data_IF_480388763067
#
_entry.id   IF_480388763067
#
_cell.length_a   1.000
_cell.length_b   1.000
_cell.length_c   1.000
_cell.angle_alpha   90.00
_cell.angle_beta   90.00
_cell.angle_gamma   90.00
#
_symmetry.space_group_name_H-M   'P 1'
#
loop_
_entity.id
_entity.type
_entity.pdbx_description
1 polymer ?
#
# COMPACT_ATOMS: atom_id res chain seq x y z
N UNK A 1 -7.09 27.57 12.96
CA UNK A 1 -8.13 26.87 12.09
C UNK A 1 -8.32 25.28 12.97
N UNK A 2 -9.38 24.53 13.46
CA UNK A 2 -9.40 23.09 13.64
C UNK A 2 -9.01 22.16 13.21
N UNK A 3 -8.32 21.56 13.43
CA UNK A 3 -8.19 20.39 12.12
C UNK A 3 -9.39 19.30 12.89
N UNK A 4 -10.15 19.13 11.90
CA UNK A 4 -11.29 17.90 12.16
C UNK A 4 -10.15 16.25 12.32
N UNK A 5 -10.59 15.79 13.34
CA UNK A 5 -9.90 14.95 13.30
C UNK A 5 -11.38 13.76 12.97
N UNK A 6 -10.69 13.00 11.44
CA UNK A 6 -11.19 11.84 11.12
C UNK A 6 -11.64 10.86 12.46
N UNK A 7 -13.12 10.54 12.55
CA UNK A 7 -13.11 9.83 13.52
C UNK A 7 -13.11 8.12 13.60
N UNK A 8 -11.43 7.85 13.50
CA UNK A 8 -11.14 6.30 13.62
C UNK A 8 -11.82 6.12 15.05
N UNK A 9 -13.19 5.13 14.71
CA UNK A 9 -13.87 4.35 15.93
C UNK A 9 -12.67 3.64 16.63
N UNK A 10 -12.91 3.86 17.77
CA UNK A 10 -12.40 2.55 18.75
C UNK A 10 -12.85 1.39 18.79
N UNK A 11 -12.25 0.22 18.36
CA UNK A 11 -12.52 -1.05 18.25
C UNK A 11 -13.14 -1.57 19.89
N UNK A 12 -14.26 -2.32 19.50
CA UNK A 12 -14.66 -2.84 20.63
C UNK A 12 -13.99 -4.09 21.41
N UNK A 13 -14.12 -3.93 22.82
CA UNK A 13 -13.16 -5.07 23.39
C UNK A 13 -13.49 -6.35 22.60
N UNK A 14 -14.50 -6.78 22.32
CA UNK A 14 -14.41 -8.38 21.20
C UNK A 14 -13.36 -8.39 20.39
N UNK A 15 -13.53 -6.85 19.33
CA UNK A 15 -12.82 -7.18 17.92
C UNK A 15 -11.32 -6.93 18.07
N UNK A 16 -10.50 -6.01 19.49
CA UNK A 16 -9.37 -6.11 20.17
C UNK A 16 -8.70 -7.36 20.41
N UNK A 17 -9.83 -8.19 21.21
CA UNK A 17 -9.58 -9.68 22.00
C UNK A 17 -9.04 -10.77 20.40
N UNK A 18 -10.01 -10.82 19.44
CA UNK A 18 -9.66 -11.14 17.99
C UNK A 18 -8.51 -11.05 17.17
N UNK A 19 -8.48 -9.61 17.24
CA UNK A 19 -6.98 -9.29 16.48
C UNK A 19 -5.67 -9.29 17.31
N UNK A 20 -5.53 -9.51 18.70
CA UNK A 20 -4.47 -10.29 19.65
C UNK A 20 -4.67 -11.65 19.29
N UNK A 21 -5.40 -12.66 19.18
CA UNK A 21 -5.37 -13.58 18.89
C UNK A 21 -4.90 -13.66 17.31
N UNK A 22 -5.26 -13.16 16.55
CA UNK A 22 -4.32 -13.80 14.97
C UNK A 22 -3.16 -12.87 14.90
N UNK A 23 -2.70 -11.79 15.68
CA UNK A 23 -1.85 -11.73 15.85
C UNK A 23 -0.56 -12.60 16.54
N UNK A 24 -1.28 -13.50 17.77
CA UNK A 24 -0.81 -14.57 18.39
C UNK A 24 -0.09 -15.59 17.23
N UNK A 25 -0.67 -15.82 15.98
CA UNK A 25 -0.75 -17.18 14.92
C UNK A 25 0.56 -16.68 14.50
N UNK A 26 0.52 -15.12 14.14
CA UNK A 26 1.24 -14.86 12.84
C UNK A 26 2.29 -15.01 13.99
N UNK A 27 2.67 -14.35 14.95
CA UNK A 27 4.06 -14.68 15.89
C UNK A 27 4.73 -15.95 15.81
N UNK A 28 3.66 -17.12 16.33
CA UNK A 28 4.06 -18.67 16.32
C UNK A 28 4.55 -18.95 15.07
N UNK A 29 3.57 -18.20 13.90
CA UNK A 29 4.29 -19.19 12.36
C UNK A 29 5.43 -18.55 11.68
N UNK A 30 6.12 -17.31 12.17
CA UNK A 30 7.44 -16.45 12.39
C UNK A 30 8.02 -16.98 12.92
N UNK A 31 7.99 -17.33 14.42
CA UNK A 31 8.59 -18.28 15.05
C UNK A 31 9.13 -19.48 14.99
N UNK A 32 8.24 -20.40 13.87
CA UNK A 32 8.54 -21.44 13.12
C UNK A 32 9.69 -21.56 12.28
N UNK A 33 8.97 -20.67 11.46
CA UNK A 33 10.06 -19.86 9.78
C UNK A 33 11.20 -19.39 10.28
N UNK A 34 11.78 -19.15 11.73
CA UNK A 34 12.91 -18.74 12.10
C UNK A 34 13.54 -20.03 12.48
N UNK A 35 13.13 -20.68 13.53
CA UNK A 35 13.50 -22.34 13.79
C UNK A 35 13.70 -23.14 12.70
N UNK A 36 13.01 -23.01 11.88
CA UNK A 36 12.90 -24.15 10.69
C UNK A 36 13.57 -23.57 9.40
N UNK A 37 14.82 -23.86 9.07
CA UNK A 37 15.77 -23.17 7.54
C UNK A 37 14.98 -24.26 6.27
N UNK A 38 14.61 -25.43 6.54
CA UNK A 38 14.02 -26.07 5.33
C UNK A 38 12.09 -25.66 5.43
N UNK A 39 11.85 -25.12 6.20
CA UNK A 39 10.55 -24.93 5.83
C UNK A 39 9.83 -23.05 5.89
N UNK A 40 11.01 -22.46 6.31
CA UNK A 40 10.81 -21.10 6.31
C UNK A 40 10.19 -20.22 4.77
N UNK A 41 10.66 -21.33 3.45
CA UNK A 41 9.84 -20.39 2.56
C UNK A 41 8.81 -20.75 2.75
N UNK A 42 7.98 -21.91 2.79
CA UNK A 42 7.07 -22.52 2.48
C UNK A 42 6.21 -21.92 3.91
N UNK A 43 6.52 -22.00 4.83
CA UNK A 43 5.43 -20.95 5.91
C UNK A 43 5.61 -19.57 6.04
N UNK A 44 6.39 -18.75 5.38
CA UNK A 44 6.18 -17.35 5.35
C UNK A 44 5.10 -17.20 4.10
N UNK A 45 5.59 -18.24 2.59
CA UNK A 45 4.06 -18.34 1.62
C UNK A 45 3.22 -18.21 2.27
N UNK A 46 2.59 -19.36 3.28
CA UNK A 46 1.67 -19.65 3.69
C UNK A 46 1.47 -18.43 4.19
N UNK A 47 2.01 -18.04 5.46
CA UNK A 47 1.66 -17.04 5.90
C UNK A 47 0.99 -15.95 5.22
N UNK A 48 2.04 -15.37 3.61
CA UNK A 48 1.59 -14.00 3.25
C UNK A 48 0.43 -14.65 2.25
N UNK A 49 0.04 -15.85 2.23
CA UNK A 49 -1.50 -16.04 1.64
C UNK A 49 -2.31 -15.75 2.80
N UNK A 50 -2.17 -16.49 4.25
CA UNK A 50 -3.53 -16.06 5.04
C UNK A 50 -3.83 -14.70 5.48
N UNK A 51 -3.01 -13.68 5.50
CA UNK A 51 -2.87 -12.24 6.14
C UNK A 51 -3.46 -11.44 4.39
N UNK A 52 -3.22 -12.40 3.70
CA UNK A 52 -4.00 -11.86 2.26
C UNK A 52 -5.54 -12.01 1.77
N UNK A 53 -6.48 -12.93 2.98
CA UNK A 53 -7.38 -13.67 2.75
C UNK A 53 -7.97 -12.35 2.75
N UNK A 54 -10.02 -12.45 2.13
CA UNK A 54 -11.13 -11.52 2.35
C UNK A 54 -11.53 -11.71 3.67
N UNK A 55 -11.68 -11.15 4.26
CA UNK A 55 -12.33 -11.19 5.79
C UNK A 55 -13.90 -12.05 5.90
N UNK A 56 -13.94 -12.57 5.78
CA UNK A 56 -15.80 -13.48 5.42
C UNK A 56 -16.72 -12.54 6.49
N UNK A 57 -17.87 -13.10 6.47
CA UNK A 57 -18.92 -12.17 6.72
C UNK A 57 -18.73 -12.47 8.26
N UNK A 58 -18.39 -13.90 8.87
CA UNK A 58 -18.32 -13.73 10.08
C UNK A 58 -17.14 -13.38 10.95
N UNK A 59 -16.18 -13.08 10.08
CA UNK A 59 -14.88 -12.26 10.76
C UNK A 59 -15.07 -10.58 10.62
N UNK A 60 -15.80 -10.37 9.95
CA UNK A 60 -16.56 -8.78 9.40
C UNK A 60 -17.39 -8.57 11.07
N UNK A 61 -18.31 -9.56 11.16
CA UNK A 61 -19.25 -9.63 12.49
C UNK A 61 -18.51 -9.35 14.18
N UNK A 62 -17.75 -9.72 13.86
CA UNK A 62 -16.70 -10.00 15.05
C UNK A 62 -15.86 -8.45 15.24
N UNK A 63 -14.81 -7.97 14.07
CA UNK A 63 -14.41 -6.81 13.81
C UNK A 63 -14.81 -5.97 14.35
N UNK A 64 -16.03 -5.78 13.29
CA UNK A 64 -17.02 -4.84 13.30
C UNK A 64 -18.25 -4.59 14.28
N UNK A 65 -18.17 -5.57 15.39
CA UNK A 65 -19.46 -5.46 16.32
C UNK A 65 -19.91 -4.25 16.60
N UNK A 66 -21.02 -3.45 16.60
CA UNK A 66 -21.60 -1.97 16.53
C UNK A 66 -22.27 -2.37 17.99
N UNK A 67 -21.58 -1.65 18.61
CA UNK A 67 -22.88 -1.50 19.94
C UNK A 67 -23.92 -0.32 19.08
N UNK A 68 -24.87 -1.01 18.92
CA UNK A 68 -25.86 -0.13 18.49
C UNK A 68 -26.20 1.02 19.24
N UNK A 69 -26.65 1.98 18.38
CA UNK A 69 -27.25 2.69 17.38
C UNK A 69 -26.94 3.59 16.36
N UNK A 70 -27.21 3.60 15.20
CA UNK A 70 -27.68 4.34 14.40
C UNK A 70 -28.08 4.00 13.15
N UNK A 71 -29.41 3.76 12.66
CA UNK A 71 -29.80 3.61 11.24
C UNK A 71 -29.41 4.47 10.27
N UNK A 72 -28.40 4.55 9.62
CA UNK A 72 -27.95 5.06 8.76
C UNK A 72 -28.03 4.29 7.20
N UNK A 73 -28.57 4.74 6.30
CA UNK A 73 -29.42 4.48 4.93
C UNK A 73 -27.99 3.92 4.46
N UNK A 74 -28.61 2.44 3.63
CA UNK A 74 -27.81 1.78 2.20
C UNK A 74 -26.56 2.55 1.74
N UNK A 75 -25.60 3.02 2.38
CA UNK A 75 -24.26 3.65 2.10
C UNK A 75 -23.88 2.59 1.25
N UNK A 76 -24.26 3.27 -0.21
CA UNK A 76 -23.15 2.85 -1.50
C UNK A 76 -22.06 1.86 -1.56
N UNK A 77 -22.22 1.18 -2.06
CA UNK A 77 -21.36 0.10 -2.85
C UNK A 77 -19.68 0.53 -3.07
N UNK A 78 -19.32 1.27 -2.51
CA UNK A 78 -17.60 0.97 -3.04
C UNK A 78 -17.14 -0.46 -1.85
N UNK A 79 -17.68 -1.47 -2.49
CA UNK A 79 -17.22 -2.59 -2.84
C UNK A 79 -16.16 -2.90 -2.52
N UNK A 80 -15.26 -2.63 -1.78
CA UNK A 80 -13.99 -2.88 -1.47
C UNK A 80 -13.69 -3.83 -0.57
N UNK A 81 -13.15 -5.12 -1.37
CA UNK A 81 -12.44 -6.16 -1.05
C UNK A 81 -11.87 -6.25 0.29
N UNK A 82 -12.63 -6.34 2.04
CA UNK A 82 -11.59 -6.18 2.90
C UNK A 82 -10.57 -7.10 3.20
N UNK A 83 -9.56 -7.14 3.34
CA UNK A 83 -8.68 -8.08 3.73
C UNK A 83 -7.90 -8.04 4.90
N UNK A 84 -7.60 -9.14 5.61
CA UNK A 84 -6.75 -9.39 6.84
C UNK A 84 -5.74 -8.24 7.32
N UNK A 85 -4.82 -8.17 6.00
CA UNK A 85 -3.98 -7.21 6.27
C UNK A 85 -4.17 -6.01 7.00
N UNK A 86 -5.16 -5.73 5.81
CA UNK A 86 -5.20 -4.17 6.25
C UNK A 86 -6.44 -4.25 7.46
N UNK A 87 -6.82 -4.32 7.65
CA UNK A 87 -7.40 -4.48 9.55
C UNK A 87 -6.29 -4.60 10.65
N UNK A 88 -4.88 -6.02 10.01
CA UNK A 88 -4.30 -5.67 10.96
C UNK A 88 -3.01 -4.68 10.85
N UNK A 89 -3.36 -3.90 9.46
CA UNK A 89 -2.43 -2.64 9.51
C UNK A 89 -3.12 -1.32 10.64
N UNK A 90 -3.92 -1.19 10.60
CA UNK A 90 -4.95 -0.28 11.52
C UNK A 90 -4.71 -0.88 13.14
N UNK A 91 -4.95 -1.92 13.26
CA UNK A 91 -4.81 -2.59 14.96
C UNK A 91 -3.57 -2.14 15.25
N UNK A 92 -2.32 -2.47 14.60
CA UNK A 92 -0.62 -2.03 14.52
C UNK A 92 -0.38 -1.10 14.67
N UNK A 93 -1.00 0.19 13.99
CA UNK A 93 -1.12 1.47 14.79
C UNK A 93 -2.02 1.97 15.78
N UNK A 94 -2.84 1.22 15.65
CA UNK A 94 -4.05 1.62 17.27
C UNK A 94 -2.99 1.08 18.54
N UNK A 95 -2.46 -0.37 18.39
CA UNK A 95 -2.22 -1.21 18.88
C UNK A 95 -0.81 -1.55 18.60
N UNK A 96 0.85 -0.13 19.18
CA UNK A 96 1.54 -0.57 18.72
C UNK A 96 2.58 -2.07 19.23
N UNK A 97 2.40 -2.08 20.56
CA UNK A 97 2.86 -2.86 21.33
C UNK A 97 2.76 -4.45 21.00
N UNK A 98 1.20 -4.86 20.17
CA UNK A 98 1.25 -5.99 19.45
C UNK A 98 1.94 -5.95 18.47
N UNK A 99 1.95 -4.88 17.26
CA UNK A 99 2.76 -4.95 15.88
C UNK A 99 4.90 -5.36 16.75
N UNK A 100 5.14 -4.37 17.02
CA UNK A 100 6.47 -5.07 17.57
C UNK A 100 7.16 -5.75 17.39
N UNK A 101 6.22 -6.91 18.24
CA UNK A 101 7.31 -8.35 18.49
C UNK A 101 7.37 -9.25 16.87
N UNK A 102 6.26 -8.65 15.77
CA UNK A 102 6.11 -9.38 14.76
C UNK A 102 7.20 -8.71 13.86
N UNK A 103 7.24 -7.15 14.06
CA UNK A 103 8.28 -6.58 13.41
C UNK A 103 9.32 -7.12 13.60
N UNK A 104 10.13 -7.28 14.42
CA UNK A 104 11.27 -7.84 15.02
C UNK A 104 11.71 -9.26 14.39
N UNK A 105 10.86 -9.62 14.52
CA UNK A 105 10.33 -11.17 13.66
C UNK A 105 10.87 -11.05 12.30
N UNK A 106 10.22 -10.16 11.42
CA UNK A 106 9.96 -10.41 10.26
C UNK A 106 11.25 -9.78 10.17
N UNK A 107 12.30 -8.67 10.51
CA UNK A 107 13.56 -8.16 10.42
C UNK A 107 14.32 -9.00 10.60
N UNK A 108 14.80 -10.19 11.60
CA UNK A 108 15.63 -10.98 11.70
C UNK A 108 15.21 -12.69 10.03
N UNK A 109 13.94 -12.39 9.51
CA UNK A 109 14.04 -12.99 7.98
C UNK A 109 14.12 -11.85 6.89
N UNK A 110 14.41 -10.68 7.30
CA UNK A 110 14.60 -10.21 6.04
C UNK A 110 15.44 -10.24 4.44
N UNK A 111 16.38 -11.65 4.55
CA UNK A 111 17.03 -12.13 3.65
C UNK A 111 16.10 -13.08 2.76
N UNK A 112 14.82 -13.43 3.35
CA UNK A 112 13.81 -13.89 2.77
C UNK A 112 12.25 -13.30 1.60
N UNK A 113 12.19 -13.93 0.53
CA UNK A 113 11.74 -12.90 -0.53
C UNK A 113 10.46 -12.63 0.34
N UNK A 114 9.65 -13.11 1.08
CA UNK A 114 8.77 -13.09 1.11
C UNK A 114 8.39 -12.12 3.01
N UNK A 115 9.91 -11.58 3.57
CA UNK A 115 9.17 -11.03 4.13
C UNK A 115 9.19 -9.45 3.97
N UNK A 116 9.34 -9.12 2.78
CA UNK A 116 9.11 -7.42 2.62
C UNK A 116 7.67 -7.45 2.23
N UNK A 117 7.01 -8.70 1.49
CA UNK A 117 5.80 -8.41 1.06
C UNK A 117 5.13 -8.61 2.33
N UNK A 118 5.38 -9.52 3.51
CA UNK A 118 4.48 -9.38 4.99
C UNK A 118 4.55 -8.22 5.82
N UNK A 119 6.18 -7.33 5.47
CA UNK A 119 6.29 -6.47 6.28
C UNK A 119 5.36 -5.38 5.06
N UNK A 120 5.60 -5.21 3.85
CA UNK A 120 4.60 -3.97 3.57
C UNK A 120 2.78 -4.16 3.71
N UNK A 121 2.35 -5.63 3.53
CA UNK A 121 1.04 -5.38 3.45
C UNK A 121 0.36 -5.18 5.57
N UNK A 122 1.38 -5.97 6.30
CA UNK A 122 1.30 -5.57 7.43
C UNK A 122 1.76 -4.08 8.40
N UNK A 123 2.96 -3.47 7.33
CA UNK A 123 3.04 -2.33 8.43
C UNK A 123 3.01 -1.10 7.61
N UNK A 124 2.59 -1.09 6.37
CA UNK A 124 2.65 0.58 5.49
C UNK A 124 1.67 1.46 6.04
N UNK A 125 0.93 1.15 7.14
CA UNK A 125 0.34 2.21 8.03
C UNK A 125 0.95 2.81 9.07
N UNK A 126 1.72 1.59 9.91
CA UNK A 126 2.80 1.83 10.96
C UNK A 126 3.69 2.64 10.51
N UNK A 127 4.12 2.32 9.59
CA UNK A 127 5.50 3.56 9.06
C UNK A 127 5.56 4.76 8.97
N UNK A 128 4.31 5.31 8.54
CA UNK A 128 4.35 6.72 8.59
C UNK A 128 3.35 7.33 10.31
N UNK A 129 3.13 6.69 11.07
CA UNK A 129 2.28 7.08 12.16
C UNK A 129 3.71 6.87 13.66
N UNK A 130 4.13 5.78 13.38
CA UNK A 130 5.55 5.37 14.73
C UNK A 130 6.66 6.87 14.31
N UNK A 131 7.07 7.14 15.32
CA UNK A 131 8.37 7.83 15.42
C UNK A 131 9.53 6.86 15.33
N UNK A 132 10.06 6.86 14.58
CA UNK A 132 11.52 6.23 14.15
C UNK A 132 12.78 7.17 14.16
N UNK A 133 13.75 7.14 15.12
CA UNK A 133 14.26 8.14 15.47
C UNK A 133 15.98 7.56 14.44
N UNK A 134 15.97 6.26 14.12
CA UNK A 134 16.61 6.00 13.62
C UNK A 134 16.83 5.68 11.92
N UNK A 135 17.36 6.85 11.63
CA UNK A 135 17.67 6.81 10.12
C UNK A 135 18.00 5.66 9.78
N UNK A 136 18.64 4.76 9.98
CA UNK A 136 19.26 3.54 8.87
C UNK A 136 18.15 2.65 8.79
N UNK A 137 17.56 2.62 10.11
CA UNK A 137 15.68 2.02 10.00
C UNK A 137 14.99 2.08 9.17
N UNK A 138 14.85 3.81 9.18
CA UNK A 138 13.77 4.15 8.50
C UNK A 138 14.36 4.14 7.03
N UNK A 139 15.49 4.01 6.68
CA UNK A 139 15.85 4.00 5.15
C UNK A 139 15.42 2.19 4.86
N UNK A 140 15.60 1.85 5.70
CA UNK A 140 15.92 0.02 5.86
C UNK A 140 13.86 -0.64 5.54
N UNK A 141 13.23 0.42 6.11
CA UNK A 141 11.76 -0.19 6.40
C UNK A 141 10.89 0.71 5.18
N UNK A 142 11.50 2.19 4.79
CA UNK A 142 10.99 2.61 3.41
C UNK A 142 11.42 1.72 2.63
N UNK A 143 12.41 1.31 2.50
CA UNK A 143 13.27 0.28 1.05
C UNK A 143 12.14 -0.62 0.73
N UNK A 144 11.96 -1.77 1.98
CA UNK A 144 11.16 -2.98 2.45
C UNK A 144 10.03 -2.37 1.80
N UNK A 145 8.99 -1.76 2.40
CA UNK A 145 7.75 -1.25 2.06
C UNK A 145 7.88 -1.16 0.56
N UNK A 146 8.57 -0.74 -0.25
CA UNK A 146 8.60 -0.20 -1.88
C UNK A 146 8.57 -1.49 -2.41
N UNK A 147 9.99 -2.24 -1.91
CA UNK A 147 9.77 -3.17 -2.45
C UNK A 147 9.13 -4.41 -2.63
N UNK A 148 8.14 -4.70 -1.36
CA UNK A 148 7.08 -5.58 -0.92
C UNK A 148 5.92 -4.78 -1.79
N UNK A 149 5.53 -3.82 -1.52
CA UNK A 149 4.30 -3.13 -2.32
C UNK A 149 4.46 -3.28 -3.79
N UNK A 150 5.83 -3.38 -4.40
CA UNK A 150 6.01 -3.42 -6.18
C UNK A 150 5.65 -4.81 -6.44
N UNK A 151 6.06 -6.03 -5.77
CA UNK A 151 5.61 -7.23 -5.60
C UNK A 151 4.87 -7.79 -5.54
N UNK A 152 3.88 -7.42 -4.31
CA UNK A 152 2.33 -7.71 -4.74
C UNK A 152 1.14 -7.39 -5.03
N UNK A 153 1.63 -6.01 -5.75
CA UNK A 153 0.69 -5.56 -6.58
C UNK A 153 1.21 -5.83 -7.94
N UNK A 154 1.89 -6.35 -8.15
CA UNK A 154 2.14 -7.31 -9.40
C UNK A 154 1.68 -8.51 -9.25
N UNK A 155 1.52 -9.36 -8.60
CA UNK A 155 0.43 -10.10 -7.96
C UNK A 155 -0.60 -10.10 -8.40
N UNK A 156 -1.33 -8.54 -8.50
CA UNK A 156 -2.76 -8.42 -8.32
C UNK A 156 -2.49 -8.25 -9.96
N UNK A 157 -1.85 -7.53 -10.63
CA UNK A 157 -1.39 -7.69 -12.15
C UNK A 157 -1.48 -8.60 -12.48
N UNK A 158 -0.56 -10.16 -12.29
CA UNK A 158 -0.92 -11.07 -12.84
C UNK A 158 -1.78 -12.37 -12.78
N UNK A 159 -2.89 -12.06 -11.76
CA UNK A 159 -3.85 -12.37 -11.54
C UNK A 159 -5.34 -12.02 -11.97
N UNK A 160 -5.13 -10.62 -12.77
CA UNK A 160 -5.99 -9.52 -12.80
C UNK A 160 -7.08 -9.33 -11.40
N UNK A 161 -6.86 -9.36 -10.95
CA UNK A 161 -7.64 -9.17 -9.46
C UNK A 161 -7.17 -8.09 -8.70
N UNK A 162 -7.60 -7.46 -7.78
CA UNK A 162 -7.44 -6.14 -6.92
C UNK A 162 -7.26 -6.04 -5.37
N UNK A 163 -6.85 -7.28 -5.48
CA UNK A 163 -6.93 -7.80 -3.47
C UNK A 163 -6.40 -6.71 -2.79
N UNK A 164 -4.95 -6.11 -3.22
CA UNK A 164 -3.99 -4.94 -2.97
C UNK A 164 -4.46 -4.04 -2.82
N UNK A 165 -5.98 -3.17 -3.11
CA UNK A 165 -6.20 -2.01 -3.63
C UNK A 165 -6.11 -1.22 -2.53
N UNK A 166 -6.58 -1.39 -1.23
CA UNK A 166 -6.12 -0.52 -0.09
C UNK A 166 -4.93 -0.41 0.26
N UNK A 167 -4.18 -1.33 -0.01
CA UNK A 167 -2.56 -0.86 0.26
C UNK A 167 -2.06 0.00 -1.19
N UNK A 168 -2.47 -0.26 -2.15
CA UNK A 168 -2.32 0.43 -3.16
C UNK A 168 -2.73 2.43 -2.96
N UNK A 169 -4.17 2.36 -2.60
CA UNK A 169 -4.63 3.53 -1.88
C UNK A 169 -4.45 4.27 -1.11
N UNK A 170 -3.92 3.82 0.12
CA UNK A 170 -3.18 4.54 1.09
C UNK A 170 -1.86 4.44 0.66
N UNK A 171 -0.87 4.04 -0.53
CA UNK A 171 0.62 4.65 -0.56
C UNK A 171 0.02 5.75 -1.76
N UNK A 172 -0.91 5.92 -2.44
CA UNK A 172 -1.50 6.80 -2.95
C UNK A 172 -2.05 8.28 -2.64
N UNK A 173 -3.30 8.22 -1.63
CA UNK A 173 -3.98 9.12 -1.35
C UNK A 173 -3.41 9.54 0.16
N UNK A 174 -2.93 8.57 1.08
CA UNK A 174 -2.84 8.79 2.25
C UNK A 174 -1.37 9.32 2.53
N UNK A 175 -0.53 9.01 1.50
CA UNK A 175 0.95 9.38 1.62
C UNK A 175 1.15 9.91 0.40
N UNK A 176 1.72 9.44 -0.62
CA UNK A 176 1.98 10.33 -2.13
C UNK A 176 1.13 11.33 -1.81
N UNK A 177 -0.29 12.07 -1.77
CA UNK A 177 -0.59 13.23 -2.31
C UNK A 177 -0.65 13.68 -0.50
N UNK A 178 -0.35 13.49 0.47
CA UNK A 178 0.21 13.72 1.42
C UNK A 178 1.40 14.68 2.00
N UNK A 179 1.84 15.79 1.55
CA UNK A 179 3.09 16.12 2.36
C UNK A 179 3.73 15.92 3.26
N UNK A 180 3.19 16.08 4.25
CA UNK A 180 3.49 15.88 6.02
C UNK A 180 3.56 14.36 5.93
N UNK A 181 2.99 13.38 5.24
CA UNK A 181 3.34 11.57 5.45
C UNK A 181 4.66 11.70 4.51
N UNK A 182 4.58 11.85 3.59
CA UNK A 182 5.72 11.94 3.00
C UNK A 182 7.13 11.79 2.93
N UNK A 183 6.88 13.33 3.76
CA UNK A 183 8.38 13.77 4.44
C UNK A 183 8.50 13.07 5.15
N UNK A 184 7.99 11.89 5.81
CA UNK A 184 8.13 10.94 6.96
C UNK A 184 9.45 9.98 6.42
N UNK A 185 9.09 10.00 5.10
CA UNK A 185 10.36 8.85 4.07
C UNK A 185 11.49 9.45 3.31
N UNK A 186 12.54 8.85 3.72
CA UNK A 186 13.84 9.29 3.03
C UNK A 186 13.67 10.02 1.47
N UNK A 187 13.91 11.07 0.90
CA UNK A 187 14.01 11.18 -0.27
C UNK A 187 14.07 10.37 -1.53
N UNK A 188 15.05 9.46 -1.67
CA UNK A 188 15.60 8.34 -2.05
C UNK A 188 14.56 7.21 -2.04
N UNK A 189 13.42 6.83 -0.76
CA UNK A 189 12.56 6.29 -0.98
C UNK A 189 10.73 7.01 -1.18
N UNK A 190 10.65 8.05 -1.34
CA UNK A 190 9.67 8.50 -1.84
C UNK A 190 9.88 8.50 -3.42
N UNK A 191 11.14 8.84 -4.41
CA UNK A 191 11.58 8.59 -5.98
C UNK A 191 10.94 7.07 -5.86
N UNK A 192 11.61 6.04 -4.77
CA UNK A 192 10.97 4.86 -5.66
C UNK A 192 9.12 4.52 -5.36
N UNK A 193 8.94 4.92 -4.01
CA UNK A 193 7.39 5.21 -4.14
C UNK A 193 6.67 5.73 -5.20
N UNK A 194 7.08 6.80 -5.88
CA UNK A 194 6.28 7.19 -7.02
C UNK A 194 6.75 7.19 -8.33
N UNK A 195 8.13 6.42 -8.44
CA UNK A 195 8.32 5.46 -9.70
C UNK A 195 7.11 3.66 -9.29
N UNK A 196 7.06 2.97 -8.03
CA UNK A 196 6.08 2.23 -8.54
C UNK A 196 4.22 3.05 -8.06
N UNK A 197 3.97 3.62 -7.46
CA UNK A 197 2.98 4.35 -8.02
C UNK A 197 2.22 4.14 -9.31
N UNK A 198 3.36 5.11 -10.44
CA UNK A 198 2.93 5.41 -11.76
C UNK A 198 2.86 3.94 -12.49
N UNK A 199 3.58 2.97 -11.97
CA UNK A 199 3.13 1.43 -12.86
C UNK A 199 1.93 1.20 -12.17
N UNK A 200 1.38 1.37 -11.54
CA UNK A 200 0.10 0.46 -11.12
C UNK A 200 -1.32 1.66 -10.86
N UNK A 201 -0.64 3.36 -11.21
CA UNK A 201 -2.54 3.88 -11.04
C UNK A 201 -3.17 3.58 -12.15
N UNK A 202 -2.58 3.09 -13.31
CA UNK A 202 -3.80 3.04 -14.01
C UNK A 202 -4.65 1.55 -13.68
N UNK A 203 -4.33 0.63 -13.41
CA UNK A 203 -4.79 -0.39 -13.07
C UNK A 203 -5.84 -0.34 -11.91
N UNK A 204 -5.23 0.09 -10.81
CA UNK A 204 -6.45 0.68 -10.09
C UNK A 204 -7.25 1.52 -10.32
N UNK A 205 -7.18 2.28 -11.31
CA UNK A 205 -8.30 3.25 -12.17
C UNK A 205 -8.29 4.80 -11.47
N UNK A 206 -6.96 4.96 -11.06
CA UNK A 206 -6.93 6.60 -10.07
C UNK A 206 -6.41 7.59 -11.53
N UNK A 207 -6.48 7.95 -12.31
CA UNK A 207 -6.29 8.77 -13.52
C UNK A 207 -7.14 10.03 -13.04
N UNK A 208 -8.12 9.93 -12.37
CA UNK A 208 -8.42 11.53 -11.68
C UNK A 208 -7.32 11.87 -10.74
N UNK A 209 -6.38 10.73 -10.42
CA UNK A 209 -5.52 11.19 -9.53
C UNK A 209 -3.94 12.02 -9.96
N UNK A 210 -3.66 12.08 -11.11
CA UNK A 210 -2.59 11.66 -11.94
C UNK A 210 -1.74 13.54 -11.81
N UNK A 211 -2.49 14.23 -12.01
CA UNK A 211 -2.15 15.69 -12.01
C UNK A 211 -2.36 16.20 -10.50
N UNK A 212 -2.24 15.73 -9.48
CA UNK A 212 -2.05 15.75 -7.97
C UNK A 212 -0.84 15.32 -7.96
N UNK A 213 -1.19 13.92 -8.67
CA UNK A 213 0.14 13.67 -8.20
C UNK A 213 1.69 13.35 -8.83
N UNK A 214 1.66 13.97 -10.01
CA UNK A 214 2.27 14.58 -11.15
C UNK A 214 2.80 15.78 -10.29
N UNK A 215 2.09 16.40 -9.21
CA UNK A 215 2.47 17.96 -8.97
C UNK A 215 3.25 18.17 -7.47
N UNK A 216 2.76 16.34 -6.82
CA UNK A 216 3.97 15.98 -5.93
C UNK A 216 5.33 15.47 -5.80
N UNK A 217 5.89 15.39 -7.31
CA UNK A 217 6.92 14.38 -7.71
C UNK A 217 7.84 14.73 -6.52
N UNK A 218 8.57 14.05 -5.91
CA UNK A 218 10.09 14.44 -5.35
C UNK A 218 10.97 14.60 -6.33
N UNK A 219 11.93 16.18 -6.61
CA UNK A 219 13.06 16.02 -7.20
C UNK A 219 14.03 15.98 -7.26
N UNK A 220 13.99 14.94 -8.76
CA UNK A 220 15.43 13.93 -9.18
C UNK A 220 16.78 15.13 -9.34
N UNK A 221 17.60 14.76 -8.57
CA UNK A 221 18.87 15.24 -8.87
C UNK A 221 19.58 15.26 -10.44
N UNK A 222 19.08 13.98 -10.95
CA UNK A 222 18.85 14.40 -12.48
C UNK A 222 17.65 14.25 -13.40
N UNK A 223 16.89 15.40 -12.74
CA UNK A 223 16.44 15.70 -13.43
C UNK A 223 16.25 16.32 -15.11
N UNK A 224 17.64 17.29 -14.94
CA UNK A 224 18.46 17.99 -16.37
C UNK A 224 18.45 16.66 -17.14
N UNK A 225 18.33 15.56 -17.33
CA UNK A 225 18.79 14.40 -18.01
C UNK A 225 17.52 13.95 -18.61
N UNK A 226 16.49 13.76 -17.80
CA UNK A 226 15.44 13.06 -18.59
C UNK A 226 14.08 13.76 -18.33
N UNK A 227 13.96 14.70 -17.68
CA UNK A 227 12.64 15.86 -17.97
C UNK A 227 12.25 15.82 -16.41
N UNK A 228 10.53 16.35 -16.73
CA UNK A 228 9.94 16.58 -15.66
C UNK A 228 9.21 15.74 -14.94
N UNK A 229 8.67 15.47 -13.88
CA UNK A 229 7.40 14.35 -13.40
C UNK A 229 6.79 13.81 -14.42
N UNK A 230 6.22 14.70 -15.39
CA UNK A 230 5.34 14.08 -16.37
C UNK A 230 6.22 12.88 -17.22
N UNK A 231 7.79 13.16 -17.63
CA UNK A 231 8.57 12.36 -18.30
C UNK A 231 8.94 10.91 -17.88
N UNK A 232 9.40 10.99 -16.49
CA UNK A 232 9.52 10.09 -15.58
C UNK A 232 8.18 8.80 -15.51
N UNK A 233 6.81 9.36 -15.43
CA UNK A 233 5.79 9.31 -15.32
C UNK A 233 5.78 8.05 -16.68
N UNK A 234 5.92 8.65 -17.75
CA UNK A 234 5.39 8.02 -18.98
C UNK A 234 6.44 6.84 -19.26
N UNK A 235 8.00 7.26 -18.52
CA UNK A 235 8.92 5.89 -18.85
C UNK A 235 8.17 4.88 -18.06
N UNK A 236 7.84 5.12 -16.49
CA UNK A 236 7.74 3.92 -15.94
C UNK A 236 6.33 3.46 -16.91
N UNK A 237 5.56 3.88 -17.06
CA UNK A 237 4.40 3.48 -18.10
C UNK A 237 4.80 2.86 -19.37
N UNK A 238 5.56 3.10 -20.22
CA UNK A 238 6.30 2.68 -21.24
C UNK A 238 7.12 1.28 -20.85
N UNK A 239 7.26 1.31 -19.79
CA UNK A 239 8.26 0.41 -19.03
C UNK A 239 7.33 -0.66 -18.52
N UNK A 240 6.40 -0.19 -17.99
CA UNK A 240 5.37 -1.75 -17.13
C UNK A 240 4.68 -2.44 -18.56
N UNK A 241 3.94 -1.51 -19.61
CA UNK A 241 3.61 -1.75 -21.03
C UNK A 241 4.19 -2.89 -21.47
N UNK A 242 5.69 -2.63 -21.50
CA UNK A 242 6.74 -3.56 -22.06
C UNK A 242 6.68 -5.38 -21.24
N UNK A 243 6.24 -5.21 -19.80
CA UNK A 243 6.57 -6.25 -19.56
C UNK A 243 5.02 -6.83 -19.14
N UNK A 244 3.68 -6.35 -19.46
CA UNK A 244 2.60 -6.80 -19.18
C UNK A 244 2.22 -7.40 -20.40
N UNK A 245 2.20 -9.23 -19.38
CA UNK A 245 1.84 -9.94 -20.48
C UNK A 245 0.23 -10.69 -20.10
N UNK A 246 -0.66 -10.09 -19.55
CA UNK A 246 -2.06 -10.58 -19.12
C UNK A 246 -3.05 -9.73 -20.31
N UNK A 247 -3.53 -10.03 -21.06
CA UNK A 247 -4.17 -9.59 -22.41
C UNK A 247 -5.19 -8.25 -21.88
N UNK A 248 -5.94 -8.88 -20.64
CA UNK A 248 -6.77 -8.20 -20.09
C UNK A 248 -6.53 -6.81 -19.47
N UNK A 249 -5.28 -7.28 -18.72
CA UNK A 249 -4.57 -5.89 -18.14
C UNK A 249 -4.26 -5.28 -19.25
N UNK A 250 -3.45 -5.31 -19.86
CA UNK A 250 -2.67 -4.84 -21.45
C UNK A 250 -4.32 -3.76 -21.78
N UNK A 251 -4.71 -4.56 -22.32
CA UNK A 251 -6.38 -3.63 -23.23
C UNK A 251 -6.80 -3.02 -21.57
N UNK A 252 -6.70 -2.66 -20.37
CA UNK A 252 -7.37 -1.82 -19.64
C UNK A 252 -6.41 -0.66 -19.76
N UNK A 253 -4.76 -0.85 -19.19
CA UNK A 253 -4.10 0.02 -19.26
C UNK A 253 -4.36 0.76 -20.92
N UNK A 254 -4.20 0.25 -22.05
CA UNK A 254 -4.34 1.04 -23.19
C UNK A 254 -5.68 2.04 -23.32
N UNK A 255 -6.77 1.37 -22.74
CA UNK A 255 -7.88 1.75 -22.09
C UNK A 255 -7.87 3.28 -21.72
N UNK A 256 -7.35 3.05 -20.31
CA UNK A 256 -7.03 4.34 -19.47
C UNK A 256 -5.57 5.46 -20.15
N UNK A 257 -5.07 4.81 -20.99
CA UNK A 257 -3.95 5.77 -21.72
C UNK A 257 -4.69 6.84 -22.76
N UNK A 258 -5.68 6.08 -23.79
CA UNK A 258 -6.39 6.50 -24.34
C UNK A 258 -7.80 7.42 -23.83
N UNK A 259 -7.90 7.57 -22.52
CA UNK A 259 -8.75 8.09 -21.68
C UNK A 259 -7.63 9.34 -21.37
N UNK A 260 -6.53 9.29 -20.72
CA UNK A 260 -5.70 9.87 -20.75
C UNK A 260 -5.31 10.69 -21.51
N UNK A 261 -5.36 10.24 -23.16
CA UNK A 261 -4.72 11.43 -24.08
C UNK A 261 -6.00 12.66 -24.25
N UNK A 262 -7.26 12.17 -24.29
CA UNK A 262 -8.18 13.23 -24.31
C UNK A 262 -8.35 14.67 -23.25
N UNK A 263 -7.63 13.97 -22.18
CA UNK A 263 -7.33 14.86 -20.56
C UNK A 263 -6.30 15.42 -20.90
N UNK A 264 -4.92 15.28 -21.62
CA UNK A 264 -3.43 15.40 -21.67
C UNK A 264 -3.69 16.61 -22.40
N UNK A 265 -4.19 16.56 -23.82
CA UNK A 265 -4.33 17.61 -24.25
C UNK A 265 -5.07 19.37 -23.68
N UNK A 266 -5.73 18.72 -23.01
CA UNK A 266 -6.28 19.47 -22.01
C UNK A 266 -5.10 20.23 -21.48
N UNK A 267 -4.05 19.02 -20.89
CA UNK A 267 -3.65 19.92 -19.54
C UNK A 267 -2.26 20.27 -20.27
N UNK A 268 -1.69 19.84 -21.30
CA UNK A 268 -0.73 20.77 -22.03
C UNK A 268 -0.88 21.81 -22.70
N UNK A 269 -2.33 21.93 -22.85
CA UNK A 269 -3.23 23.71 -23.15
C UNK A 269 -3.14 24.21 -22.14
N UNK A 270 -2.71 24.04 -20.98
CA UNK A 270 -2.94 24.88 -19.80
C UNK A 270 -1.68 25.52 -19.50
N UNK A 271 -0.66 24.46 -19.62
CA UNK A 271 0.73 24.74 -19.33
C UNK A 271 1.71 25.46 -20.46
N UNK A 272 0.82 26.14 -21.57
CA UNK A 272 1.28 26.77 -22.70
C UNK A 272 1.00 28.18 -22.91
N UNK A 273 0.57 28.46 -21.49
CA UNK A 273 0.27 30.16 -21.78
C UNK A 273 0.89 30.59 -20.59
N UNK A 274 2.15 30.35 -19.81
CA UNK A 274 3.26 30.65 -19.30
C UNK A 274 4.77 30.87 -19.39
N UNK A 275 4.94 31.38 -20.73
CA UNK A 275 6.46 31.81 -21.17
C UNK A 275 6.29 32.91 -21.85
#
# INVERSE_FOLDING_TARGET
MKMEKTSLTTPGTGSSSYLKALTVEIEKKLQRALASASQRPNLLQELFADIALEVDDRARGIIFSREEDEISPAEDAADGQLCFYDVLADYYVWVPESGKQILHLIVQLWSQSFASHIFSLLFHKWLFEAQLDNTEVLVRFSSALVQGATNVLWIDIQTNKRHFQSLFQYLLEEVALEPMRLNRIPVQAQRELFLLLSRFILFYNSVDKIDSFLKQFPIFPNAFLVGGPADFFVIELADQLQKLKVEPVLLHYLSQIKVLQGGIIHLFSKNSVLH
#
